data_IF_954275426671
#
_entry.id   IF_954275426671
#
_cell.length_a   1.000
_cell.length_b   1.000
_cell.length_c   1.000
_cell.angle_alpha   90.00
_cell.angle_beta   90.00
_cell.angle_gamma   90.00
#
_symmetry.space_group_name_H-M   'P 1'
#
loop_
_entity.id
_entity.type
_entity.pdbx_description
1 polymer ?
#
# COMPACT_ATOMS: atom_id res chain seq x y z
N UNK A 1 73.59 9.53 -13.35
CA UNK A 1 72.08 9.22 -12.95
C UNK A 1 71.30 9.14 -13.76
N UNK A 2 70.20 9.24 -14.67
CA UNK A 2 69.00 9.35 -14.63
C UNK A 2 67.73 9.41 -13.42
N UNK A 3 67.23 10.85 -13.03
CA UNK A 3 66.72 10.36 -12.07
C UNK A 3 65.17 9.50 -12.63
N UNK A 4 64.96 8.54 -12.14
CA UNK A 4 63.72 8.07 -12.80
C UNK A 4 62.44 9.01 -12.05
N UNK A 5 61.55 9.09 -12.87
CA UNK A 5 60.41 10.33 -11.94
C UNK A 5 59.02 9.45 -12.35
N UNK A 6 58.20 9.14 -11.20
CA UNK A 6 57.15 8.02 -11.30
C UNK A 6 56.30 9.10 -11.29
N UNK A 7 55.67 8.79 -12.05
CA UNK A 7 54.06 10.09 -12.23
C UNK A 7 53.04 9.08 -12.12
N UNK A 8 52.63 9.09 -10.92
CA UNK A 8 51.28 8.34 -9.71
C UNK A 8 50.32 8.67 -11.02
N UNK A 9 49.68 8.09 -11.53
CA UNK A 9 48.15 8.47 -12.23
C UNK A 9 47.32 8.07 -10.77
N UNK A 10 46.91 8.92 -10.56
CA UNK A 10 45.52 8.79 -9.97
C UNK A 10 44.21 8.49 -10.67
N UNK A 11 44.05 7.39 -11.01
CA UNK A 11 42.58 7.24 -11.32
C UNK A 11 41.69 7.10 -10.16
N UNK A 12 40.55 8.42 -10.48
CA UNK A 12 39.50 8.84 -10.30
C UNK A 12 37.98 7.51 -10.34
N UNK A 13 37.84 7.03 -9.75
CA UNK A 13 36.81 6.12 -9.56
C UNK A 13 35.58 6.85 -9.49
N UNK A 14 34.70 7.43 -10.29
CA UNK A 14 33.77 8.03 -10.08
C UNK A 14 32.68 6.91 -10.16
N UNK A 15 32.53 6.66 -8.60
CA UNK A 15 31.60 6.09 -8.67
C UNK A 15 29.81 7.16 -8.41
N UNK A 16 29.22 6.55 -9.61
CA UNK A 16 28.15 6.88 -9.96
C UNK A 16 26.85 6.39 -8.98
N UNK A 17 26.68 7.16 -7.76
CA UNK A 17 25.44 6.63 -7.08
C UNK A 17 24.64 7.25 -7.49
N UNK A 18 23.37 6.85 -8.22
CA UNK A 18 22.31 6.69 -8.70
C UNK A 18 21.01 7.15 -7.24
N UNK A 19 21.02 8.09 -7.08
CA UNK A 19 19.48 8.80 -5.67
C UNK A 19 18.64 8.08 -6.33
N UNK A 20 17.82 6.91 -5.38
CA UNK A 20 16.80 6.61 -5.65
C UNK A 20 15.71 7.60 -5.22
N UNK A 21 15.33 7.89 -6.20
CA UNK A 21 14.18 8.81 -5.39
C UNK A 21 12.83 8.40 -4.70
N UNK A 22 12.86 9.02 -3.47
CA UNK A 22 12.25 8.80 -2.70
C UNK A 22 10.64 9.88 -2.57
N UNK A 23 9.32 8.75 -2.04
CA UNK A 23 8.00 9.63 -2.05
C UNK A 23 7.82 9.71 -0.57
N UNK A 24 7.34 10.51 -0.58
CA UNK A 24 6.75 11.27 1.07
C UNK A 24 5.66 11.42 0.85
N UNK A 25 4.17 10.70 1.41
CA UNK A 25 3.11 11.23 1.88
C UNK A 25 3.31 11.20 3.02
N UNK A 26 2.44 12.39 3.24
CA UNK A 26 2.33 13.21 4.91
C UNK A 26 0.40 13.58 4.26
N UNK A 27 -0.27 13.88 5.60
CA UNK A 27 -1.30 14.73 5.68
C UNK A 27 -1.83 15.94 5.20
N UNK A 28 -2.61 16.94 5.69
CA UNK A 28 -2.81 18.44 5.54
C UNK A 28 -1.62 19.01 6.74
N UNK A 29 -1.11 18.43 7.89
CA UNK A 29 -0.56 19.11 9.01
C UNK A 29 0.45 18.55 8.60
N UNK A 30 1.18 17.67 7.47
CA UNK A 30 2.61 17.54 7.72
C UNK A 30 3.50 16.21 8.41
N UNK A 31 2.23 15.32 9.03
CA UNK A 31 2.31 14.41 9.40
C UNK A 31 2.56 13.06 8.44
N UNK A 32 3.55 12.18 8.74
CA UNK A 32 3.79 10.94 7.79
C UNK A 32 2.19 10.45 7.92
N UNK A 33 2.18 9.87 6.38
CA UNK A 33 0.57 9.01 6.34
C UNK A 33 1.74 7.70 6.22
N UNK A 34 1.34 6.18 7.35
CA UNK A 34 1.80 5.05 7.09
C UNK A 34 0.68 4.05 6.56
N UNK A 35 1.52 3.11 5.66
CA UNK A 35 0.49 2.20 5.04
C UNK A 35 -0.46 2.70 4.04
N UNK A 36 -0.14 3.95 3.42
CA UNK A 36 -0.69 4.93 2.41
C UNK A 36 0.27 3.29 1.35
N UNK A 37 -0.65 3.40 0.31
CA UNK A 37 -0.39 2.59 -0.90
C UNK A 37 -0.27 3.60 -2.05
N UNK A 38 1.13 3.50 -2.88
CA UNK A 38 1.23 4.26 -4.06
C UNK A 38 1.78 3.08 -4.85
N UNK A 39 0.66 3.49 -6.50
CA UNK A 39 1.12 2.53 -7.57
C UNK A 39 1.40 3.63 -8.65
N UNK A 40 1.96 3.07 -9.64
CA UNK A 40 2.71 4.05 -10.69
C UNK A 40 1.93 2.89 -12.11
N UNK A 41 1.48 4.52 -12.63
CA UNK A 41 0.94 4.47 -14.00
C UNK A 41 2.23 3.96 -14.97
N UNK A 42 2.64 3.01 -15.36
CA UNK A 42 3.54 3.02 -16.23
C UNK A 42 3.39 3.45 -17.93
N UNK A 43 4.25 4.22 -18.61
CA UNK A 43 4.07 4.20 -20.10
C UNK A 43 4.08 3.06 -21.15
N UNK A 44 5.10 2.31 -20.56
CA UNK A 44 4.82 1.00 -21.01
C UNK A 44 4.13 -0.09 -20.66
N UNK A 45 3.68 -0.83 -21.15
CA UNK A 45 2.81 -2.28 -21.02
C UNK A 45 3.68 -3.80 -20.77
N UNK A 46 4.56 -3.44 -19.74
CA UNK A 46 4.59 -4.42 -18.51
C UNK A 46 4.10 -4.90 -18.02
N UNK A 47 3.17 -6.02 -18.35
CA UNK A 47 2.49 -6.78 -17.66
C UNK A 47 3.47 -8.45 -17.00
N UNK A 48 3.19 -7.56 -15.67
CA UNK A 48 4.32 -7.80 -14.16
C UNK A 48 3.19 -8.47 -13.35
N UNK A 49 2.34 -9.03 -14.04
CA UNK A 49 1.30 -10.47 -13.27
C UNK A 49 2.19 -11.62 -12.31
N UNK A 50 2.16 -10.96 -11.60
CA UNK A 50 3.09 -12.47 -10.75
C UNK A 50 2.02 -13.06 -9.41
N UNK A 51 0.94 -13.46 -9.88
CA UNK A 51 -0.19 -14.45 -9.24
C UNK A 51 0.83 -15.25 -8.24
N UNK A 52 1.28 -14.75 -6.96
CA UNK A 52 1.76 -15.90 -6.05
C UNK A 52 0.60 -17.44 -5.94
N UNK A 53 1.40 -18.23 -6.24
CA UNK A 53 0.79 -19.60 -5.79
C UNK A 53 0.44 -19.70 -3.99
N UNK A 54 1.21 -18.62 -3.14
CA UNK A 54 1.27 -18.99 -1.99
C UNK A 54 0.16 -17.86 -1.42
N UNK A 55 -1.05 -18.17 -0.77
CA UNK A 55 -1.99 -17.46 -0.25
C UNK A 55 -1.22 -16.09 0.50
N UNK A 56 -1.71 -14.74 0.32
CA UNK A 56 -1.50 -13.66 1.17
C UNK A 56 -2.09 -14.15 2.53
N UNK A 57 -1.60 -13.15 3.68
CA UNK A 57 -2.06 -13.86 5.26
C UNK A 57 -2.59 -12.22 5.50
N UNK A 58 -4.37 -12.47 5.88
CA UNK A 58 -4.71 -11.04 6.46
C UNK A 58 -4.97 -11.70 7.66
N UNK A 59 -4.38 -12.07 8.94
CA UNK A 59 -4.77 -12.77 10.47
C UNK A 59 -5.21 -11.48 11.09
N UNK A 60 -5.65 -12.14 12.23
CA UNK A 60 -6.46 -11.51 13.20
C UNK A 60 -5.92 -12.03 14.58
N UNK A 61 -5.25 -11.24 15.22
CA UNK A 61 -4.30 -10.87 16.51
C UNK A 61 -4.51 -9.37 17.26
N UNK A 62 -4.57 -9.51 18.24
CA UNK A 62 -4.94 -8.62 19.41
C UNK A 62 -6.29 -7.99 19.11
N UNK A 63 -7.19 -8.36 18.32
CA UNK A 63 -8.28 -8.00 18.27
C UNK A 63 -8.32 -6.50 16.99
N UNK A 64 -7.39 -6.83 16.07
CA UNK A 64 -6.92 -6.22 15.07
C UNK A 64 -6.70 -7.10 13.47
N UNK A 65 -7.25 -6.66 12.58
CA UNK A 65 -6.52 -6.79 11.19
C UNK A 65 -4.92 -6.64 11.16
N UNK A 66 -4.23 -7.75 10.66
CA UNK A 66 -2.69 -7.97 10.53
C UNK A 66 -2.36 -8.47 9.20
N UNK A 67 -1.46 -7.69 8.63
CA UNK A 67 -1.69 -6.14 8.72
C UNK A 67 -2.71 -5.67 8.37
N UNK A 68 -2.40 -4.28 9.08
CA UNK A 68 -3.36 -3.21 8.74
C UNK A 68 -4.01 -3.54 6.85
N UNK A 69 -3.33 -3.01 6.44
CA UNK A 69 -3.31 -2.55 5.44
C UNK A 69 -2.33 -3.60 4.42
N UNK A 70 -3.34 -5.20 3.86
CA UNK A 70 -2.69 -5.88 2.84
C UNK A 70 -2.75 -5.48 1.52
N UNK A 71 -1.60 -5.89 0.63
CA UNK A 71 -1.68 -5.42 -0.87
C UNK A 71 -1.63 -6.89 -1.67
N UNK A 72 -2.26 -6.91 -2.35
CA UNK A 72 -1.93 -8.18 -2.87
C UNK A 72 -2.86 -7.93 -4.59
N UNK A 73 -2.18 -8.97 -5.57
CA UNK A 73 -2.61 -8.33 -7.52
C UNK A 73 -4.42 -9.02 -7.37
N UNK A 74 -4.42 -8.38 -8.54
CA UNK A 74 -5.68 -8.94 -8.83
C UNK A 74 -5.31 -11.02 -9.28
N UNK A 75 -6.52 -11.53 -8.58
CA UNK A 75 -6.50 -12.87 -8.90
C UNK A 75 -5.92 -13.45 -7.86
N UNK A 76 -5.34 -12.32 -6.57
CA UNK A 76 -4.90 -13.37 -5.38
C UNK A 76 -5.22 -14.18 -4.49
N UNK A 77 -5.19 -15.10 -4.40
CA UNK A 77 -5.74 -15.87 -2.71
C UNK A 77 -5.59 -15.09 -1.90
N UNK A 78 -6.27 -15.27 -0.80
CA UNK A 78 -6.10 -14.64 0.95
C UNK A 78 -6.04 -15.80 1.78
N UNK A 79 -5.81 -15.79 2.81
CA UNK A 79 -6.06 -16.58 3.45
C UNK A 79 -6.23 -15.83 5.16
N UNK A 80 -7.29 -16.49 5.87
CA UNK A 80 -7.75 -15.14 7.16
C UNK A 80 -6.91 -16.07 8.75
N UNK A 81 -5.98 -16.43 9.12
CA UNK A 81 -5.96 -16.58 10.10
C UNK A 81 -6.49 -16.02 11.25
N UNK A 82 -6.97 -16.66 12.38
CA UNK A 82 -7.34 -16.16 13.69
C UNK A 82 -6.30 -16.59 14.66
N UNK A 83 -5.21 -15.74 14.85
CA UNK A 83 -4.35 -16.20 16.29
C UNK A 83 -4.60 -15.14 17.57
N UNK A 84 -6.17 -14.70 17.71
CA UNK A 84 -6.54 -14.63 18.91
C UNK A 84 -6.93 -15.72 19.48
N UNK A 85 -7.04 -15.76 20.75
CA UNK A 85 -7.92 -16.60 22.04
C UNK A 85 -9.32 -17.28 21.48
N UNK A 86 -10.05 -16.05 20.98
CA UNK A 86 -11.83 -15.91 20.62
C UNK A 86 -11.88 -16.31 19.53
N UNK A 87 -13.19 -16.07 18.84
CA UNK A 87 -13.47 -16.20 17.38
C UNK A 87 -13.71 -14.83 17.12
N UNK A 88 -13.77 -14.91 15.94
CA UNK A 88 -14.38 -13.81 14.83
C UNK A 88 -14.97 -13.99 14.16
N UNK A 89 -15.84 -12.90 13.40
CA UNK A 89 -16.46 -12.94 12.32
C UNK A 89 -16.00 -11.72 11.19
N UNK A 90 -15.12 -12.45 10.26
CA UNK A 90 -14.96 -11.34 9.15
C UNK A 90 -15.66 -11.21 8.10
N UNK A 91 -15.84 -9.71 7.81
CA UNK A 91 -17.02 -9.84 6.53
C UNK A 91 -16.54 -8.42 5.66
N UNK A 92 -16.87 -8.32 4.37
CA UNK A 92 -16.25 -7.11 3.17
C UNK A 92 -17.74 -6.95 2.66
N UNK A 93 -18.15 -6.29 2.82
CA UNK A 93 -19.37 -5.31 1.35
C UNK A 93 -18.73 -4.82 0.39
N UNK A 94 -17.62 -4.36 0.57
CA UNK A 94 -16.98 -3.85 -0.44
C UNK A 94 -17.23 -4.24 -2.19
N UNK A 95 -16.95 -3.45 -2.86
CA UNK A 95 -17.54 -3.80 -4.72
C UNK A 95 -16.38 -4.59 -5.14
N UNK A 96 -15.55 -4.85 -5.00
CA UNK A 96 -14.22 -5.87 -4.90
C UNK A 96 -14.31 -7.05 -4.56
N UNK A 97 -15.39 -6.90 -3.18
CA UNK A 97 -15.13 -8.58 -3.00
C UNK A 97 -15.95 -8.34 -1.72
N UNK A 98 -17.18 -9.04 -1.97
CA UNK A 98 -18.35 -9.46 -0.66
C UNK A 98 -18.08 -10.40 -0.77
N UNK A 99 -18.02 -10.95 0.99
CA UNK A 99 -18.04 -12.34 1.87
C UNK A 99 -18.23 -12.13 3.30
N UNK A 100 -18.70 -13.05 3.82
CA UNK A 100 -18.46 -13.65 5.01
C UNK A 100 -17.74 -14.95 5.33
N UNK A 101 -17.15 -14.60 6.56
CA UNK A 101 -16.33 -16.00 7.60
C UNK A 101 -17.18 -15.65 8.98
N UNK A 102 -17.94 -16.64 9.13
CA UNK A 102 -18.99 -16.76 10.08
C UNK A 102 -18.10 -17.28 11.43
N UNK A 103 -17.91 -16.77 12.56
CA UNK A 103 -17.56 -16.93 13.98
C UNK A 103 -16.32 -18.50 14.06
N UNK A 104 -15.29 -18.06 13.85
CA UNK A 104 -14.47 -18.82 13.81
C UNK A 104 -13.55 -18.67 14.44
N UNK A 105 -12.59 -19.86 15.38
CA UNK A 105 -11.00 -19.63 15.47
C UNK A 105 -10.19 -20.84 14.54
N UNK A 106 -9.10 -20.44 14.40
CA UNK A 106 -7.80 -20.77 14.25
C UNK A 106 -8.04 -20.23 12.68
N UNK A 107 -8.31 -21.21 11.83
CA UNK A 107 -8.16 -21.04 10.28
C UNK A 107 -9.83 -21.37 9.87
N UNK A 108 -10.10 -20.40 8.37
CA UNK A 108 -10.99 -21.32 7.66
C UNK A 108 -10.66 -22.33 6.87
N UNK A 109 -11.36 -23.03 6.29
CA UNK A 109 -10.71 -24.10 5.31
C UNK A 109 -10.23 -23.98 4.15
N UNK A 110 -10.57 -22.83 3.82
CA UNK A 110 -9.96 -22.49 2.24
C UNK A 110 -9.66 -20.61 1.91
N UNK A 111 -8.32 -20.15 1.59
CA UNK A 111 -8.26 -19.35 1.55
C UNK A 111 -9.38 -18.54 0.39
N UNK A 112 -9.79 -17.54 0.56
CA UNK A 112 -10.64 -16.47 -0.42
C UNK A 112 -10.19 -16.00 -1.27
N UNK A 113 -10.87 -15.94 -2.91
CA UNK A 113 -9.87 -15.35 -3.94
C UNK A 113 -10.07 -13.65 -3.97
N UNK A 114 -9.48 -13.35 -4.99
CA UNK A 114 -9.58 -11.55 -5.11
C UNK A 114 -9.90 -11.34 -6.49
N UNK A 115 -10.93 -11.20 -7.55
CA UNK A 115 -10.91 -11.66 -8.59
C UNK A 115 -10.90 -10.17 -9.07
N UNK A 116 -10.82 -9.16 -8.37
CA UNK A 116 -11.80 -7.73 -9.16
C UNK A 116 -10.18 -6.86 -7.93
N UNK A 117 -10.03 -5.47 -8.92
CA UNK A 117 -9.27 -4.62 -8.16
C UNK A 117 -9.91 -3.76 -7.65
N UNK A 118 -9.39 -2.95 -6.46
CA UNK A 118 -10.04 -2.32 -5.53
C UNK A 118 -9.63 -2.33 -4.19
N UNK A 119 -10.50 -1.02 -3.60
CA UNK A 119 -10.03 -1.66 -2.17
C UNK A 119 -11.52 -2.44 -1.36
N UNK A 120 -10.77 -3.28 -0.51
CA UNK A 120 -11.55 -4.14 0.29
C UNK A 120 -11.55 -3.89 1.68
N UNK A 121 -12.71 -3.69 2.05
CA UNK A 121 -12.59 -2.56 3.59
C UNK A 121 -13.29 -4.17 4.53
N UNK A 122 -12.64 -4.70 5.54
CA UNK A 122 -12.72 -5.51 6.41
C UNK A 122 -13.47 -5.25 7.43
N UNK A 123 -14.59 -5.64 8.35
CA UNK A 123 -14.94 -5.20 9.33
C UNK A 123 -14.92 -7.16 10.35
N UNK A 124 -15.26 -6.86 11.68
CA UNK A 124 -15.51 -7.48 12.55
C UNK A 124 -16.88 -7.25 13.08
N UNK A 125 -18.09 -8.34 12.83
CA UNK A 125 -18.73 -8.37 13.34
C UNK A 125 -19.56 -8.12 15.22
N UNK A 126 -18.69 -8.99 16.16
CA UNK A 126 -18.41 -8.85 16.98
C UNK A 126 -17.60 -8.04 17.78
N UNK A 127 -16.73 -7.12 17.02
CA UNK A 127 -15.81 -6.62 17.67
C UNK A 127 -15.60 -5.27 16.70
N UNK A 128 -16.59 -4.03 16.95
CA UNK A 128 -16.78 -3.02 15.97
C UNK A 128 -15.47 -2.39 15.46
N UNK A 129 -14.54 -2.19 16.30
CA UNK A 129 -13.35 -1.39 16.44
C UNK A 129 -12.52 -2.11 15.17
N UNK A 130 -12.77 -2.99 14.44
CA UNK A 130 -11.99 -3.96 13.83
C UNK A 130 -11.92 -3.76 12.77
N UNK A 131 -11.06 -3.03 11.92
CA UNK A 131 -10.92 -2.22 10.54
C UNK A 131 -9.59 -3.08 9.72
N UNK A 132 -9.97 -3.29 8.54
CA UNK A 132 -8.71 -3.44 8.18
C UNK A 132 -8.89 -3.58 6.38
N UNK A 133 -8.08 -3.53 5.70
CA UNK A 133 -8.09 -3.24 4.25
C UNK A 133 -7.16 -4.15 3.72
N UNK A 134 -7.47 -4.34 2.31
CA UNK A 134 -7.30 -5.41 1.53
C UNK A 134 -7.12 -4.05 0.15
N UNK A 135 -6.02 -4.11 -0.07
CA UNK A 135 -5.55 -3.40 -1.66
C UNK A 135 -5.70 -4.05 -2.95
N UNK A 136 -6.65 -4.61 -3.89
CA UNK A 136 -6.04 -5.55 -4.49
C UNK A 136 -5.84 -4.44 -5.69
N UNK A 137 -4.51 -4.66 -5.91
CA UNK A 137 -4.17 -3.74 -7.52
C UNK A 137 -4.08 -4.61 -8.71
N UNK A 138 -3.94 -3.84 -10.16
CA UNK A 138 -4.53 -4.93 -10.97
C UNK A 138 -2.65 -5.07 -11.43
N UNK A 139 -2.41 -4.79 -12.72
CA UNK A 139 -1.19 -5.35 -13.26
C UNK A 139 0.13 -4.53 -13.19
N UNK A 140 0.08 -3.27 -11.96
CA UNK A 140 0.67 -2.35 -12.14
C UNK A 140 0.94 -2.58 -10.31
N UNK A 141 2.04 -2.56 -9.43
CA UNK A 141 2.61 -3.32 -8.39
C UNK A 141 2.34 -1.96 -7.86
N UNK A 142 2.31 -1.98 -6.95
CA UNK A 142 1.79 -1.09 -5.50
C UNK A 142 2.73 -1.06 -4.39
N UNK A 143 2.79 -0.12 -3.92
CA UNK A 143 3.77 -0.43 -2.84
C UNK A 143 3.18 0.32 -1.39
N UNK A 144 3.66 0.13 -0.61
CA UNK A 144 3.19 0.35 0.89
C UNK A 144 4.23 1.46 2.05
N UNK A 145 3.81 2.38 2.23
CA UNK A 145 4.24 3.54 3.02
C UNK A 145 4.75 2.83 4.07
N UNK A 146 6.11 3.32 4.82
CA UNK A 146 6.67 2.82 6.27
C UNK A 146 6.18 3.85 7.35
N UNK A 147 6.20 4.34 8.11
CA UNK A 147 5.93 4.69 9.83
C UNK A 147 6.07 6.25 9.03
N UNK A 148 7.35 6.32 8.26
CA UNK A 148 7.62 7.80 8.06
C UNK A 148 7.00 8.20 7.00
N UNK A 149 6.05 7.68 6.21
CA UNK A 149 5.87 8.13 4.95
C UNK A 149 6.14 7.76 4.10
N UNK A 150 7.37 7.02 3.74
CA UNK A 150 7.92 7.06 2.92
C UNK A 150 7.69 5.91 1.87
N UNK A 151 8.25 6.05 0.82
CA UNK A 151 8.02 4.62 -0.15
C UNK A 151 9.08 5.21 -0.88
N UNK A 152 10.23 4.28 -1.78
CA UNK A 152 11.37 4.38 -2.17
C UNK A 152 10.92 4.02 -3.95
N UNK A 153 10.95 5.13 -5.32
CA UNK A 153 10.13 4.73 -6.55
C UNK A 153 11.13 3.52 -7.16
N UNK A 154 10.19 2.57 -7.64
CA UNK A 154 11.35 0.98 -8.54
C UNK A 154 11.47 1.84 -9.55
N UNK A 155 10.55 2.72 -10.45
CA UNK A 155 11.19 3.17 -11.96
C UNK A 155 11.73 3.89 -12.35
N UNK A 156 11.98 4.35 -12.82
CA UNK A 156 12.44 5.72 -13.63
C UNK A 156 11.60 6.64 -14.19
N UNK A 157 11.60 7.77 -13.94
CA UNK A 157 10.66 8.42 -14.47
C UNK A 157 10.13 9.00 -15.45
N UNK A 158 11.29 8.47 -16.65
CA UNK A 158 10.62 8.70 -17.94
C UNK A 158 9.52 7.48 -17.99
N UNK A 159 9.45 6.32 -17.33
CA UNK A 159 9.15 5.12 -17.81
C UNK A 159 7.41 5.46 -16.76
N UNK A 160 7.50 6.41 -16.35
CA UNK A 160 6.13 6.57 -15.32
C UNK A 160 4.90 7.37 -15.74
N UNK A 161 4.19 7.36 -16.14
CA UNK A 161 2.79 8.27 -16.76
C UNK A 161 2.48 8.91 -15.70
N UNK A 162 1.77 8.75 -14.53
CA UNK A 162 1.32 8.90 -13.78
C UNK A 162 1.60 7.91 -12.61
N UNK A 163 1.13 8.61 -10.97
CA UNK A 163 1.23 8.10 -9.51
C UNK A 163 -0.42 8.37 -9.14
N UNK A 164 -0.55 7.01 -8.68
CA UNK A 164 -1.45 6.79 -8.13
C UNK A 164 -1.61 6.73 -6.77
N UNK A 165 -1.95 7.09 -5.72
CA UNK A 165 -1.74 6.81 -4.16
C UNK A 165 -3.16 7.01 -3.42
N UNK A 166 -3.23 6.39 -2.36
CA UNK A 166 -4.52 6.02 -1.63
C UNK A 166 -4.24 5.66 -0.12
N UNK A 167 -5.08 6.30 0.65
CA UNK A 167 -4.97 6.04 2.30
C UNK A 167 -6.30 5.54 3.05
N UNK A 168 -6.15 4.98 3.90
CA UNK A 168 -7.72 4.45 4.42
C UNK A 168 -8.74 5.45 4.79
N UNK A 169 -7.74 6.82 5.48
CA UNK A 169 -8.47 7.83 6.01
C UNK A 169 -8.63 8.77 5.35
N UNK A 170 -8.46 8.61 3.38
CA UNK A 170 -8.70 9.79 2.66
C UNK A 170 -10.04 10.55 2.71
N UNK A 171 -9.96 11.44 3.01
CA UNK A 171 -10.80 12.36 3.47
C UNK A 171 -11.97 12.60 2.25
N UNK A 172 -11.58 11.86 1.20
CA UNK A 172 -12.33 12.14 -0.92
C UNK A 172 -13.00 10.36 -0.53
N UNK A 173 -13.39 9.71 0.66
CA UNK A 173 -13.45 8.27 0.40
C UNK A 173 -12.63 7.48 0.59
N UNK A 174 -12.99 6.01 1.53
CA UNK A 174 -12.13 5.02 1.42
C UNK A 174 -12.04 4.34 0.10
N UNK A 175 -12.56 4.43 -0.65
CA UNK A 175 -12.34 3.82 -2.29
C UNK A 175 -12.15 4.57 -2.91
N UNK A 176 -11.80 6.10 -2.41
CA UNK A 176 -11.39 7.15 -3.78
C UNK A 176 -9.77 6.99 -4.13
N UNK A 177 -9.32 6.78 -4.93
CA UNK A 177 -8.05 7.08 -5.33
C UNK A 177 -7.43 8.40 -6.07
N UNK A 178 -6.37 9.23 -5.60
CA UNK A 178 -5.52 9.95 -6.30
C UNK A 178 -4.41 9.75 -7.55
N UNK A 179 -4.97 10.31 -8.70
CA UNK A 179 -3.70 10.46 -9.55
C UNK A 179 -3.17 11.67 -9.98
N UNK A 180 -2.12 11.72 -9.70
CA UNK A 180 -1.24 12.86 -10.59
C UNK A 180 0.09 12.39 -11.10
N UNK A 181 0.11 13.24 -12.94
CA UNK A 181 0.96 12.90 -13.55
C UNK A 181 2.08 12.70 -13.47
N UNK A 182 3.64 12.76 -13.85
CA UNK A 182 4.24 12.71 -13.58
C UNK A 182 5.19 14.27 -13.63
N UNK A 183 4.50 14.70 -14.68
CA UNK A 183 4.81 16.28 -15.44
C UNK A 183 4.85 16.81 -14.27
N UNK A 184 3.05 16.62 -13.46
CA UNK A 184 2.76 17.79 -12.89
C UNK A 184 3.16 17.82 -11.08
N UNK A 185 4.15 16.65 -10.97
CA UNK A 185 4.86 16.58 -9.70
C UNK A 185 6.07 17.50 -9.61
N UNK A 186 5.96 17.86 -8.46
CA UNK A 186 7.09 19.09 -7.46
C UNK A 186 8.41 17.87 -7.33
N UNK A 187 9.19 17.77 -8.19
CA UNK A 187 10.65 17.22 -7.13
C UNK A 187 11.57 18.49 -6.62
N UNK A 188 12.04 18.35 -5.65
CA UNK A 188 13.01 18.86 -4.42
C UNK A 188 13.87 17.93 -4.14
N UNK A 189 15.43 17.89 -4.95
CA UNK A 189 16.75 17.24 -4.70
C UNK A 189 16.46 16.03 -4.31
N UNK A 190 15.93 15.26 -6.19
CA UNK A 190 15.28 14.05 -6.58
C UNK A 190 14.13 12.92 -5.43
N UNK A 191 13.46 14.31 -4.96
CA UNK A 191 12.48 13.44 -3.87
C UNK A 191 11.25 14.16 -4.29
N UNK A 192 9.99 13.69 -4.40
CA UNK A 192 8.59 13.81 -3.97
C UNK A 192 7.82 14.35 -3.00
N UNK A 193 7.07 15.00 -2.97
CA UNK A 193 6.19 15.14 -1.55
C UNK A 193 5.14 15.24 -2.11
N UNK A 194 4.34 14.51 -1.66
CA UNK A 194 2.68 13.97 -2.35
C UNK A 194 1.91 14.10 -0.71
N UNK A 195 0.89 15.59 -0.76
CA UNK A 195 -0.01 15.89 0.49
C UNK A 195 -1.43 14.98 -0.09
N UNK A 196 -2.09 14.43 1.26
CA UNK A 196 -3.35 13.70 1.31
C UNK A 196 -4.29 14.65 2.06
N UNK A 197 -5.52 15.08 2.23
CA UNK A 197 -6.02 15.33 2.75
C UNK A 197 -6.80 13.88 4.06
N UNK A 198 -6.46 13.75 5.03
CA UNK A 198 -7.01 12.28 5.61
C UNK A 198 -8.17 13.42 6.72
N UNK A 199 -9.04 12.47 7.35
CA UNK A 199 -9.70 12.46 8.37
C UNK A 199 -8.58 11.88 9.49
N UNK A 200 -9.09 12.76 10.56
CA UNK A 200 -8.44 12.43 12.04
C UNK A 200 -8.36 10.59 12.26
N UNK A 201 -7.69 10.06 12.87
CA UNK A 201 -7.70 8.77 13.03
C UNK A 201 -9.00 8.40 13.69
N UNK A 202 -9.47 7.77 13.72
CA UNK A 202 -11.13 7.34 14.28
C UNK A 202 -10.79 7.08 15.59
N UNK A 203 -11.43 7.73 16.34
CA UNK A 203 -11.48 6.70 17.68
C UNK A 203 -12.11 5.38 17.49
N UNK A 204 -11.06 4.15 17.95
CA UNK A 204 -11.76 2.92 16.88
C UNK A 204 -13.19 2.53 17.70
N UNK A 205 -13.76 2.93 17.48
CA UNK A 205 -15.68 2.80 18.08
C UNK A 205 -16.89 2.32 16.83
N UNK A 206 -16.47 2.12 16.08
CA UNK A 206 -17.39 1.59 14.95
C UNK A 206 -17.29 1.76 13.05
N UNK A 207 -17.24 -0.06 12.71
CA UNK A 207 -17.45 0.32 11.14
C UNK A 207 -17.80 0.59 10.40
N UNK A 208 -19.44 1.18 11.04
CA UNK A 208 -20.72 1.45 10.11
C UNK A 208 -20.07 3.14 9.62
N UNK A 209 -19.08 3.88 10.37
CA UNK A 209 -18.94 4.98 9.75
C UNK A 209 -18.01 5.54 8.62
N UNK A 210 -17.16 4.17 8.05
CA UNK A 210 -16.16 4.64 7.36
C UNK A 210 -16.82 4.25 5.81
N UNK A 211 -18.37 4.51 5.00
CA UNK A 211 -19.13 4.64 4.77
C UNK A 211 -20.03 5.75 4.67
N UNK A 212 -20.40 6.07 5.76
CA UNK A 212 -21.20 7.48 5.97
C UNK A 212 -21.17 8.52 5.46
N UNK A 213 -20.01 8.40 4.36
CA UNK A 213 -19.61 9.74 3.81
C UNK A 213 -20.42 9.86 2.02
N UNK A 214 -20.79 8.25 1.77
CA UNK A 214 -21.22 8.11 0.56
C UNK A 214 -22.89 8.71 0.14
N UNK A 215 -23.34 9.41 1.41
CA UNK A 215 -25.04 10.01 0.67
C UNK A 215 -24.97 11.42 0.92
#
# INVERSE_FOLDING_TARGET
MPRLIILLFCSFICVFASAQTTIKLVDQFNQPLEDAVVSFVLKDDQNLSHVNSTPYIMDQVNKAFSPNVLLVPKGAMVSFPNSDDIRHHVYSFSEAKTFELKLYHGQPKAPLDFPESGIVVLGCNIHDSMVGYIYVYDDKPAMKTSSQGLVTMPYAREHIEAITFWHARAKIGVDRLRTIKIDDLKFVDDNIKLILEVNPPEKRDSFENLFSDLT
#
